data_IF_504245264028
#
_entry.id   IF_504245264028
#
_cell.length_a   1.000
_cell.length_b   1.000
_cell.length_c   1.000
_cell.angle_alpha   90.00
_cell.angle_beta   90.00
_cell.angle_gamma   90.00
#
_symmetry.space_group_name_H-M   'P 1'
#
loop_
_entity.id
_entity.type
_entity.pdbx_description
1 polymer ?
#
# COMPACT_ATOMS: atom_id res chain seq x y z
N UNK A 1 1.58 19.82 26.66
CA UNK A 1 1.36 20.09 24.74
C UNK A 1 2.30 20.69 24.10
N UNK A 2 3.22 20.24 23.28
CA UNK A 2 4.41 20.79 22.84
C UNK A 2 3.83 22.11 22.36
N UNK A 3 4.96 23.00 22.26
CA UNK A 3 4.64 24.20 21.67
C UNK A 3 4.80 24.54 20.60
N UNK A 4 4.51 25.49 19.82
CA UNK A 4 4.39 25.21 18.03
C UNK A 4 5.18 26.23 18.09
N UNK A 5 5.77 26.59 16.55
CA UNK A 5 6.42 27.42 16.43
C UNK A 5 5.96 28.57 15.84
N UNK A 6 6.47 30.00 15.90
CA UNK A 6 5.44 30.81 15.54
C UNK A 6 5.34 31.31 13.84
N UNK A 7 6.18 30.46 12.96
CA UNK A 7 6.01 30.06 11.85
C UNK A 7 5.13 29.06 11.68
N UNK A 8 5.31 28.36 12.57
CA UNK A 8 3.96 26.93 12.24
C UNK A 8 2.69 27.33 12.12
N UNK A 9 2.24 28.20 13.55
CA UNK A 9 1.37 28.94 13.67
C UNK A 9 0.74 29.60 12.80
N UNK A 10 1.93 30.53 12.29
CA UNK A 10 1.61 31.57 10.77
C UNK A 10 0.58 30.96 10.11
N UNK A 11 1.43 29.67 9.46
CA UNK A 11 1.29 28.95 7.92
C UNK A 11 0.02 28.28 8.08
N UNK A 12 -0.56 27.57 9.43
CA UNK A 12 -1.24 26.91 9.28
C UNK A 12 -2.60 27.66 9.78
N UNK A 13 -2.30 28.86 10.37
CA UNK A 13 -3.70 30.23 10.48
C UNK A 13 -4.19 30.46 9.01
N UNK A 14 -3.00 30.58 7.87
CA UNK A 14 -3.28 30.46 6.70
C UNK A 14 -4.42 29.43 5.52
N UNK A 15 -4.42 28.28 6.76
CA UNK A 15 -4.83 27.24 5.86
C UNK A 15 -4.19 26.40 5.12
N UNK A 16 -2.76 26.80 5.07
CA UNK A 16 -1.60 25.78 4.50
C UNK A 16 -0.71 25.06 5.54
N UNK A 17 -0.46 23.73 4.92
CA UNK A 17 0.47 22.47 5.50
C UNK A 17 1.62 22.56 5.60
N UNK A 18 2.35 22.85 6.90
CA UNK A 18 3.64 22.82 7.20
C UNK A 18 4.22 21.40 7.33
N UNK A 19 4.71 21.13 6.23
CA UNK A 19 5.61 19.77 6.02
C UNK A 19 7.18 19.95 6.95
N UNK A 20 7.49 18.81 7.40
CA UNK A 20 8.76 18.99 8.33
C UNK A 20 9.52 17.81 7.70
N UNK A 21 10.80 18.58 7.01
CA UNK A 21 11.36 17.48 6.52
C UNK A 21 12.64 16.97 8.12
N UNK A 22 12.66 15.34 7.35
CA UNK A 22 13.83 14.76 8.47
C UNK A 22 15.17 15.78 8.04
N UNK A 23 16.14 16.12 9.76
CA UNK A 23 17.13 16.49 9.17
C UNK A 23 18.33 15.73 8.61
N UNK A 24 19.22 16.58 7.36
CA UNK A 24 20.80 15.92 6.62
C UNK A 24 19.28 15.00 5.80
N UNK A 25 18.37 14.49 5.45
CA UNK A 25 17.74 13.93 4.10
C UNK A 25 17.53 14.54 2.61
N UNK A 26 18.18 15.57 2.52
CA UNK A 26 17.67 16.59 1.07
C UNK A 26 17.26 15.54 0.05
N UNK A 27 17.35 14.55 -0.60
CA UNK A 27 16.56 13.64 -1.32
C UNK A 27 14.89 13.31 -0.61
N UNK A 28 15.02 13.52 0.41
CA UNK A 28 13.11 13.89 0.87
C UNK A 28 12.60 15.00 0.32
N UNK A 29 13.00 16.22 -0.28
CA UNK A 29 12.73 17.81 -0.48
C UNK A 29 13.30 17.51 -2.23
N UNK A 30 12.03 17.43 -2.53
CA UNK A 30 12.20 17.76 -4.43
C UNK A 30 12.72 19.15 -4.98
N UNK A 31 12.30 20.05 -4.10
CA UNK A 31 13.39 21.48 -5.02
C UNK A 31 14.39 21.16 -4.72
N UNK A 32 15.15 20.58 -4.43
CA UNK A 32 16.77 20.26 -4.12
C UNK A 32 17.13 19.86 -5.48
N UNK A 33 16.02 19.10 -6.51
CA UNK A 33 16.37 18.60 -7.88
C UNK A 33 15.91 19.53 -8.59
N UNK A 34 15.43 20.70 -8.01
CA UNK A 34 14.71 21.47 -8.79
C UNK A 34 15.31 22.58 -9.45
N UNK A 35 16.49 22.72 -8.26
CA UNK A 35 17.53 23.90 -7.83
C UNK A 35 18.65 23.54 -8.41
N UNK A 36 18.72 22.15 -8.53
CA UNK A 36 20.15 21.66 -9.06
C UNK A 36 19.80 21.48 -10.81
N UNK A 37 18.63 21.24 -11.53
CA UNK A 37 18.19 21.10 -12.53
C UNK A 37 18.42 22.68 -13.70
N UNK A 38 18.27 23.45 -12.34
CA UNK A 38 18.25 25.08 -12.87
C UNK A 38 19.39 25.69 -12.54
N UNK A 39 20.11 25.58 -11.98
CA UNK A 39 21.36 25.83 -12.03
C UNK A 39 22.16 25.25 -12.75
N UNK A 40 21.99 23.79 -13.54
CA UNK A 40 22.36 22.99 -14.79
C UNK A 40 22.12 24.24 -16.12
N UNK A 41 20.53 24.48 -15.92
CA UNK A 41 20.33 25.73 -16.99
C UNK A 41 21.12 26.80 -17.44
N UNK A 42 21.30 27.15 -15.66
CA UNK A 42 21.80 28.61 -15.74
C UNK A 42 23.65 28.35 -16.59
N UNK A 43 24.27 27.35 -15.93
CA UNK A 43 25.43 26.89 -16.58
C UNK A 43 25.80 27.10 -17.79
N UNK A 44 24.23 26.54 -18.65
CA UNK A 44 24.43 26.64 -20.02
C UNK A 44 23.96 27.60 -20.77
N UNK A 45 23.46 28.49 -20.01
CA UNK A 45 23.38 30.55 -20.30
C UNK A 45 24.39 30.90 -20.96
N UNK A 46 24.17 32.18 -21.87
CA UNK A 46 25.76 33.05 -21.88
C UNK A 46 25.59 33.74 -20.54
N UNK A 47 27.12 33.78 -20.48
CA UNK A 47 28.18 34.36 -19.81
C UNK A 47 27.31 36.22 -19.37
N UNK A 48 26.85 36.56 -18.44
CA UNK A 48 26.30 37.82 -17.82
C UNK A 48 27.25 39.04 -17.47
N UNK A 49 27.31 40.43 -17.86
CA UNK A 49 27.77 41.20 -17.34
C UNK A 49 27.83 42.31 -15.92
N UNK A 50 26.11 42.21 -16.16
CA UNK A 50 25.64 42.55 -14.50
C UNK A 50 24.28 41.79 -14.19
N UNK A 51 23.41 42.97 -13.09
CA UNK A 51 22.77 42.16 -12.50
C UNK A 51 22.02 41.57 -13.05
N UNK A 52 21.30 42.54 -13.45
CA UNK A 52 19.63 42.08 -14.23
C UNK A 52 19.67 41.13 -15.40
N UNK A 53 21.11 41.04 -16.14
CA UNK A 53 20.98 40.06 -17.21
C UNK A 53 21.15 38.76 -16.67
N UNK A 54 21.99 38.68 -15.08
CA UNK A 54 21.78 37.27 -14.16
C UNK A 54 20.60 36.73 -13.96
N UNK A 55 19.82 37.86 -13.40
CA UNK A 55 18.48 37.77 -12.60
C UNK A 55 17.32 37.55 -13.94
N UNK A 56 17.49 37.82 -15.20
CA UNK A 56 16.91 37.35 -16.20
C UNK A 56 17.24 35.66 -16.56
N UNK A 57 18.67 35.90 -16.12
CA UNK A 57 18.78 34.24 -16.94
C UNK A 57 18.48 32.87 -16.17
N UNK A 58 18.70 33.28 -14.28
CA UNK A 58 17.78 32.55 -13.35
C UNK A 58 16.28 32.09 -13.54
N UNK A 59 15.85 33.73 -13.89
CA UNK A 59 13.96 33.00 -14.03
C UNK A 59 13.92 32.29 -15.60
N UNK A 60 14.87 32.41 -16.82
CA UNK A 60 14.73 31.44 -17.55
C UNK A 60 15.22 30.50 -17.65
N UNK A 61 16.10 29.98 -16.95
CA UNK A 61 16.24 28.65 -16.17
C UNK A 61 15.43 27.82 -15.68
N UNK A 62 14.39 28.77 -14.43
CA UNK A 62 13.68 28.09 -13.71
C UNK A 62 12.66 27.58 -14.29
N UNK A 63 11.93 28.57 -15.41
CA UNK A 63 11.03 28.48 -16.35
C UNK A 63 11.00 26.75 -17.52
N UNK A 64 12.65 26.37 -17.55
CA UNK A 64 13.06 25.54 -18.21
C UNK A 64 12.48 24.01 -17.56
N UNK A 65 12.29 23.84 -16.16
CA UNK A 65 11.56 22.71 -15.71
C UNK A 65 10.35 22.06 -15.90
N UNK A 66 9.70 21.51 -16.73
CA UNK A 66 8.57 20.96 -16.88
C UNK A 66 7.92 20.70 -15.75
N UNK A 67 6.21 20.56 -15.98
CA UNK A 67 5.53 20.18 -14.54
C UNK A 67 6.09 18.62 -14.76
N UNK A 68 6.36 17.91 -15.65
CA UNK A 68 5.91 16.40 -15.98
C UNK A 68 7.67 16.37 -14.98
N UNK A 69 8.79 16.93 -15.37
CA UNK A 69 9.63 17.05 -14.38
C UNK A 69 9.67 17.30 -12.93
N UNK A 70 9.01 17.95 -12.56
CA UNK A 70 8.87 18.49 -11.54
C UNK A 70 8.14 17.52 -10.65
N UNK A 71 7.00 16.87 -11.32
CA UNK A 71 6.02 16.12 -10.66
C UNK A 71 7.07 14.75 -10.66
N UNK A 72 8.03 14.14 -11.51
CA UNK A 72 8.69 13.37 -11.14
C UNK A 72 9.73 13.30 -9.97
N UNK A 73 10.24 14.51 -9.52
CA UNK A 73 11.14 14.99 -8.86
C UNK A 73 10.21 14.89 -7.55
N UNK A 74 9.11 15.37 -7.31
CA UNK A 74 8.36 15.28 -6.04
C UNK A 74 7.68 13.69 -5.67
N UNK A 75 7.48 12.86 -7.09
CA UNK A 75 7.73 11.19 -6.65
C UNK A 75 8.67 10.38 -6.24
N UNK A 76 10.08 11.09 -6.64
CA UNK A 76 11.10 10.51 -6.53
C UNK A 76 11.42 10.89 -4.89
N UNK A 77 11.11 11.56 -4.34
CA UNK A 77 11.34 12.18 -2.92
C UNK A 77 9.80 11.79 -2.00
N UNK A 78 8.76 11.79 -2.48
CA UNK A 78 7.72 10.66 -1.68
C UNK A 78 8.34 9.25 -1.51
N UNK A 79 8.93 8.67 -2.63
CA UNK A 79 9.91 6.88 -2.20
C UNK A 79 10.51 7.03 -0.82
N UNK A 80 11.60 8.02 -1.29
CA UNK A 80 12.41 8.10 -0.59
C UNK A 80 12.01 8.29 1.58
N UNK A 81 10.56 9.36 1.09
CA UNK A 81 9.69 9.69 3.09
C UNK A 81 8.95 7.74 2.74
N UNK A 82 8.51 7.39 1.82
CA UNK A 82 8.14 6.23 2.09
C UNK A 82 8.89 5.24 2.59
N UNK A 83 10.54 5.28 2.22
CA UNK A 83 11.07 3.79 2.44
C UNK A 83 11.88 4.40 4.14
N UNK A 84 12.26 5.35 4.29
CA UNK A 84 12.66 5.96 5.53
C UNK A 84 11.57 5.80 6.64
N UNK A 85 10.12 5.91 5.84
CA UNK A 85 9.23 5.32 7.20
C UNK A 85 9.13 3.84 7.79
N UNK A 86 9.60 3.20 6.51
CA UNK A 86 9.91 1.31 6.76
C UNK A 86 11.54 1.59 7.55
N UNK A 87 11.78 2.15 7.63
CA UNK A 87 13.21 2.06 8.46
C UNK A 87 14.65 1.84 7.40
N UNK A 88 14.37 2.16 6.05
CA UNK A 88 15.39 1.81 5.38
C UNK A 88 16.27 2.95 5.14
N UNK A 89 17.51 2.63 4.73
CA UNK A 89 18.99 3.53 4.43
C UNK A 89 18.67 4.04 3.46
N UNK A 90 19.63 5.26 3.21
CA UNK A 90 19.72 5.83 1.87
C UNK A 90 20.11 4.88 0.98
N UNK A 91 21.09 4.40 0.58
CA UNK A 91 21.49 3.20 -0.42
C UNK A 91 20.32 2.40 -0.50
N UNK A 92 19.55 1.70 0.37
CA UNK A 92 18.67 1.08 0.22
C UNK A 92 17.20 1.54 -0.24
N UNK A 93 16.86 2.82 0.00
CA UNK A 93 15.73 3.71 -0.83
C UNK A 93 16.32 3.79 -2.26
N UNK A 94 17.50 3.75 -2.76
CA UNK A 94 17.74 4.27 -3.76
C UNK A 94 17.43 2.93 -5.31
N UNK A 95 17.68 2.07 -4.79
CA UNK A 95 17.14 0.81 -5.30
C UNK A 95 15.70 0.20 -4.91
N UNK A 96 15.49 -0.31 -3.50
CA UNK A 96 14.46 -0.71 -2.94
C UNK A 96 13.04 -0.24 -3.00
N UNK A 97 13.14 1.11 -2.72
CA UNK A 97 11.98 1.87 -2.16
C UNK A 97 11.07 1.84 -3.01
N UNK A 98 11.01 1.27 -4.87
CA UNK A 98 9.93 1.61 -5.63
C UNK A 98 8.97 0.49 -5.37
N UNK A 99 9.49 -0.87 -5.15
CA UNK A 99 8.55 -2.52 -5.26
C UNK A 99 8.20 -1.90 -3.52
N UNK A 100 8.68 -1.87 -2.61
CA UNK A 100 8.27 -1.51 -1.05
C UNK A 100 6.81 -0.69 -1.08
N UNK A 101 7.39 0.63 -1.47
CA UNK A 101 6.44 1.86 -1.78
C UNK A 101 5.14 1.58 -2.15
N UNK A 102 5.51 0.99 -3.73
CA UNK A 102 4.24 0.50 -4.28
C UNK A 102 3.44 -0.56 -3.80
N UNK A 103 3.86 -1.90 -2.79
CA UNK A 103 2.94 -2.48 -2.50
C UNK A 103 2.65 -1.87 -1.28
N UNK A 104 2.87 -0.96 -0.65
CA UNK A 104 2.48 -0.50 0.74
C UNK A 104 0.82 0.84 -0.06
N UNK A 105 1.26 0.77 -0.71
CA UNK A 105 0.52 1.86 -1.54
C UNK A 105 -0.89 0.93 -2.27
N UNK A 106 -0.65 -0.36 -2.55
CA UNK A 106 -1.54 -1.27 -3.22
C UNK A 106 -2.46 -1.61 -1.50
N UNK A 107 -1.64 -2.42 -0.74
CA UNK A 107 -2.05 -2.91 0.77
C UNK A 107 -2.91 -1.52 1.17
N UNK A 108 -2.69 0.16 0.85
CA UNK A 108 -3.37 0.97 1.71
C UNK A 108 -5.07 0.88 0.70
N UNK A 109 -4.94 0.81 -0.28
CA UNK A 109 -6.10 0.82 -1.62
C UNK A 109 -6.66 -0.10 -1.17
N UNK A 110 -6.11 -0.92 -0.79
CA UNK A 110 -7.01 -2.51 -0.82
C UNK A 110 -7.76 -2.47 0.74
N UNK A 111 -6.92 -2.01 1.78
CA UNK A 111 -7.81 -1.58 3.07
C UNK A 111 -8.68 -0.60 2.94
N UNK A 112 -8.88 0.13 1.93
CA UNK A 112 -9.59 1.61 1.89
C UNK A 112 -10.58 0.62 1.19
N UNK A 113 -10.52 0.67 0.09
CA UNK A 113 -11.80 -0.60 -0.90
C UNK A 113 -12.11 -1.78 0.70
N UNK A 114 -11.55 -2.50 1.37
CA UNK A 114 -12.69 -3.47 1.87
C UNK A 114 -12.91 -2.38 2.86
N UNK A 115 -12.75 -1.48 3.52
CA UNK A 115 -13.24 -0.41 4.34
C UNK A 115 -14.49 0.26 3.93
N UNK A 116 -14.34 0.68 2.41
CA UNK A 116 -16.10 0.83 2.10
C UNK A 116 -17.04 0.20 1.70
N UNK A 117 -16.13 -1.27 1.49
CA UNK A 117 -16.79 -2.12 0.75
C UNK A 117 -18.00 -2.83 2.59
N UNK A 118 -16.86 -2.83 3.30
CA UNK A 118 -17.74 -3.26 4.95
C UNK A 118 -18.91 -1.70 5.22
N UNK A 119 -18.36 -0.40 5.05
CA UNK A 119 -19.35 0.43 5.11
C UNK A 119 -20.73 0.52 4.11
N UNK A 120 -20.37 0.32 2.97
CA UNK A 120 -21.49 -0.60 1.83
C UNK A 120 -22.40 -1.30 2.26
N UNK A 121 -21.87 -2.59 3.21
CA UNK A 121 -22.78 -4.01 3.62
C UNK A 121 -22.73 -3.57 5.12
N UNK A 122 -22.59 -2.35 5.52
CA UNK A 122 -23.26 -1.91 6.86
C UNK A 122 -24.81 -0.95 6.77
N UNK A 123 -24.28 0.07 5.49
CA UNK A 123 -25.87 0.51 4.94
C UNK A 123 -26.90 -0.73 4.79
N UNK A 124 -28.27 -0.58 5.97
CA UNK A 124 -29.26 -1.39 4.56
C UNK A 124 -29.52 -1.21 3.84
N UNK A 125 -29.84 -1.93 2.55
CA UNK A 125 -30.62 -1.63 1.22
C UNK A 125 -31.75 -0.34 1.43
N UNK A 126 -31.83 0.14 1.02
CA UNK A 126 -32.86 1.00 0.90
C UNK A 126 -34.35 0.34 -0.01
N UNK A 127 -34.12 -0.26 -0.45
CA UNK A 127 -34.91 -1.80 -1.14
C UNK A 127 -35.27 -3.06 -1.19
N UNK A 128 -36.12 -2.94 -0.23
CA UNK A 128 -36.79 -4.59 0.53
C UNK A 128 -36.21 -5.28 -0.82
N UNK A 129 -36.61 -5.19 -1.99
CA UNK A 129 -36.30 -6.33 -3.21
C UNK A 129 -34.73 -6.92 -3.31
N UNK A 130 -34.29 -5.96 -3.03
CA UNK A 130 -32.33 -5.94 -3.26
C UNK A 130 -31.93 -7.03 -2.17
N UNK A 131 -32.44 -6.95 -0.93
CA UNK A 131 -32.36 -7.74 0.08
C UNK A 131 -32.49 -8.91 -0.14
N UNK A 132 -33.78 -9.55 -0.74
CA UNK A 132 -34.50 -10.79 -1.07
C UNK A 132 -33.68 -11.52 -2.06
N UNK A 133 -33.35 -10.36 -2.88
CA UNK A 133 -32.75 -11.32 -4.20
C UNK A 133 -31.17 -11.86 -3.66
N UNK A 134 -30.37 -10.85 -2.31
CA UNK A 134 -29.23 -11.08 -2.25
C UNK A 134 -29.40 -12.58 -1.19
N UNK A 135 -30.26 -12.69 -0.28
CA UNK A 135 -30.68 -13.85 0.72
C UNK A 135 -30.66 -15.57 -0.42
N UNK A 136 -31.81 -14.85 -1.52
CA UNK A 136 -32.09 -16.04 -2.49
C UNK A 136 -30.68 -16.39 -2.89
N UNK A 137 -29.99 -15.78 -3.70
CA UNK A 137 -28.98 -15.90 -4.88
C UNK A 137 -27.81 -17.16 -3.96
N UNK A 138 -27.48 -16.94 -2.18
CA UNK A 138 -26.58 -17.33 -1.49
C UNK A 138 -27.04 -18.53 -1.04
N UNK A 139 -28.55 -18.77 -0.37
CA UNK A 139 -29.26 -20.32 -0.45
C UNK A 139 -29.50 -21.15 -1.01
N UNK A 140 -29.74 -20.38 -2.92
CA UNK A 140 -29.63 -21.48 -3.69
C UNK A 140 -28.17 -21.77 -4.22
N UNK A 141 -26.43 -21.17 -4.19
CA UNK A 141 -25.75 -21.86 -4.19
C UNK A 141 -25.04 -22.69 -3.39
N UNK A 142 -25.92 -22.61 -2.10
CA UNK A 142 -25.49 -23.68 -0.74
C UNK A 142 -26.40 -25.02 -1.39
N UNK A 143 -27.32 -24.84 -1.68
CA UNK A 143 -28.50 -26.28 -2.45
C UNK A 143 -27.68 -26.84 -3.18
N UNK A 144 -27.26 -25.96 -4.19
CA UNK A 144 -26.19 -26.23 -5.60
C UNK A 144 -24.92 -27.61 -4.97
N UNK A 145 -24.39 -26.91 -3.88
CA UNK A 145 -23.04 -27.42 -3.71
C UNK A 145 -23.28 -28.59 -2.79
N UNK A 146 -24.20 -28.86 -1.90
CA UNK A 146 -25.15 -30.19 -1.10
C UNK A 146 -25.54 -30.79 -1.82
N UNK A 147 -26.19 -30.71 -3.02
CA UNK A 147 -26.43 -31.46 -3.84
C UNK A 147 -25.38 -32.71 -5.09
N UNK A 148 -24.61 -31.71 -5.48
CA UNK A 148 -23.43 -32.11 -6.12
C UNK A 148 -22.67 -33.30 -5.50
N UNK A 149 -22.18 -32.78 -3.78
CA UNK A 149 -21.77 -33.51 -2.78
C UNK A 149 -22.57 -34.81 -2.50
N UNK A 150 -23.68 -35.04 -2.38
CA UNK A 150 -24.29 -36.51 -2.54
C UNK A 150 -24.33 -36.95 -3.77
N UNK A 151 -24.39 -36.36 -4.93
CA UNK A 151 -24.43 -37.05 -6.33
C UNK A 151 -22.85 -37.91 -6.60
N UNK A 152 -21.64 -37.52 -5.29
CA UNK A 152 -20.44 -38.20 -5.61
C UNK A 152 -19.82 -38.80 -4.27
N UNK A 153 -20.71 -39.69 -3.42
CA UNK A 153 -20.19 -40.03 -2.48
C UNK A 153 -20.77 -41.81 -2.58
N UNK A 154 -20.06 -42.76 -2.76
CA UNK A 154 -20.37 -43.87 -3.32
C UNK A 154 -20.99 -44.39 -1.67
N UNK A 155 -21.91 -45.58 -2.35
CA UNK A 155 -23.13 -45.76 -1.11
C UNK A 155 -22.01 -46.51 -0.01
N UNK A 156 -22.79 -46.15 1.35
CA UNK A 156 -22.20 -46.87 2.62
C UNK A 156 -22.04 -48.02 2.76
N UNK A 157 -20.78 -48.83 2.84
CA UNK A 157 -20.39 -50.16 3.32
C UNK A 157 -19.96 -50.11 4.76
N UNK A 158 -21.33 -51.20 5.49
CA UNK A 158 -20.83 -51.28 6.90
C UNK A 158 -19.61 -51.91 7.24
N UNK A 159 -18.81 -52.05 8.42
CA UNK A 159 -17.84 -52.51 8.71
C UNK A 159 -17.63 -53.87 9.06
N UNK A 160 -16.92 -55.47 8.80
CA UNK A 160 -17.19 -56.40 8.84
C UNK A 160 -16.45 -56.72 10.47
N UNK A 161 -17.10 -57.92 10.84
CA UNK A 161 -17.20 -58.54 12.20
C UNK A 161 -16.10 -58.27 13.06
N UNK A 162 -15.67 -58.00 14.15
CA UNK A 162 -14.70 -58.08 14.99
C UNK A 162 -14.34 -59.82 15.25
N UNK A 163 -13.51 -59.89 14.74
CA UNK A 163 -12.58 -61.51 14.97
C UNK A 163 -12.45 -61.67 16.65
N UNK A 164 -13.42 -62.36 17.60
CA UNK A 164 -12.49 -62.81 18.71
C UNK A 164 -11.20 -63.59 18.60
N UNK A 165 -10.81 -63.35 18.78
CA UNK A 165 -9.12 -64.11 19.38
C UNK A 165 -9.08 -64.98 20.53
N UNK A 166 -9.17 -66.27 20.47
CA UNK A 166 -8.98 -67.19 21.21
C UNK A 166 -7.91 -67.63 21.72
N UNK A 167 -7.42 -67.32 23.28
CA UNK A 167 -6.56 -67.54 23.59
C UNK A 167 -6.67 -69.10 23.92
N UNK A 168 -6.29 -69.82 23.56
CA UNK A 168 -5.32 -71.27 23.77
C UNK A 168 -4.21 -71.30 24.84
N UNK A 169 -4.20 -71.42 26.33
CA UNK A 169 -3.17 -71.67 26.67
C UNK A 169 -2.59 -73.17 26.61
N UNK A 170 -1.14 -73.21 25.89
CA UNK A 170 -0.27 -74.41 25.53
C UNK A 170 -0.08 -74.91 27.41
N UNK A 171 -0.03 -76.14 27.58
CA UNK A 171 0.42 -77.01 28.98
C UNK A 171 1.14 -78.15 28.69
N UNK A 172 2.41 -78.06 28.98
CA UNK A 172 3.36 -79.34 28.89
C UNK A 172 4.24 -79.34 29.59
N UNK A 173 4.13 -79.81 30.59
CA UNK A 173 5.32 -80.70 32.06
C UNK A 173 5.65 -81.88 31.28
N UNK A 174 7.22 -81.89 31.79
CA UNK A 174 7.70 -83.58 30.71
C UNK A 174 7.60 -84.33 31.85
N UNK A 175 7.87 -85.71 31.51
CA UNK A 175 8.42 -86.79 32.09
C UNK A 175 10.14 -86.79 32.58
#
# INVERSE_FOLDING_TARGET
MAQKSHLQEFIESRGHICDFYPNFHPECNYIEQYWGFSKYQYRLSPQTSNIAEMEENVRASLDKASLLQIRRWANRSGRYISAYALGLDGAEATGGARDKSQRARDEKRERERERQERERFQEPPDDIQTYLGATNSVHRAHTSLTDNIRATEPPYKPPDDIQTTDHTTDNTRPT
#
